data_IF_691175660440
#
_entry.id   IF_691175660440
#
_cell.length_a   1.000
_cell.length_b   1.000
_cell.length_c   1.000
_cell.angle_alpha   90.00
_cell.angle_beta   90.00
_cell.angle_gamma   90.00
#
_symmetry.space_group_name_H-M   'P 1'
#
loop_
_entity.id
_entity.type
_entity.pdbx_description
1 polymer ?
#
# COMPACT_ATOMS: atom_id res chain seq x y z
N UNK A 1 -14.81 45.85 -67.17
CA UNK A 1 -15.51 45.19 -65.76
C UNK A 1 -14.16 43.83 -65.63
N UNK A 2 -14.05 43.58 -64.35
CA UNK A 2 -14.04 44.07 -63.19
C UNK A 2 -12.25 44.01 -62.16
N UNK A 3 -11.61 45.32 -61.94
CA UNK A 3 -10.87 45.41 -61.08
C UNK A 3 -11.16 45.54 -59.61
N UNK A 4 -11.13 43.91 -59.28
CA UNK A 4 -12.22 43.20 -57.81
C UNK A 4 -11.28 42.04 -57.23
N UNK A 5 -9.84 42.11 -57.58
CA UNK A 5 -9.38 40.65 -56.95
C UNK A 5 -8.24 41.45 -56.26
N UNK A 6 -7.37 42.66 -55.35
CA UNK A 6 -6.88 43.01 -54.74
C UNK A 6 -7.37 43.44 -53.49
N UNK A 7 -8.29 44.16 -54.11
CA UNK A 7 -9.38 44.87 -52.27
C UNK A 7 -9.56 43.37 -51.13
N UNK A 8 -9.77 41.75 -51.55
CA UNK A 8 -10.32 41.23 -50.78
C UNK A 8 -8.83 40.33 -50.00
N UNK A 9 -8.21 41.10 -50.26
CA UNK A 9 -6.66 39.66 -49.52
C UNK A 9 -6.08 40.84 -48.67
N UNK A 10 -5.98 42.11 -48.57
CA UNK A 10 -6.02 43.12 -47.70
C UNK A 10 -6.91 42.90 -46.49
N UNK A 11 -7.82 42.43 -46.65
CA UNK A 11 -9.15 42.78 -45.63
C UNK A 11 -8.85 41.89 -44.66
N UNK A 12 -8.55 40.48 -45.41
CA UNK A 12 -8.30 39.44 -44.75
C UNK A 12 -7.45 39.43 -43.98
N UNK A 13 -5.87 40.48 -43.88
CA UNK A 13 -5.13 40.73 -43.07
C UNK A 13 -5.34 41.50 -42.22
N UNK A 14 -6.00 42.76 -42.16
CA UNK A 14 -5.86 43.58 -41.29
C UNK A 14 -7.14 43.25 -40.27
N UNK A 15 -7.89 42.12 -40.43
CA UNK A 15 -9.06 41.46 -39.58
C UNK A 15 -8.55 40.20 -38.63
N UNK A 16 -6.94 39.45 -38.89
CA UNK A 16 -7.07 38.91 -38.18
C UNK A 16 -5.41 39.51 -37.39
N UNK A 17 -5.18 40.75 -37.69
CA UNK A 17 -3.88 41.57 -37.17
C UNK A 17 -5.16 41.92 -35.78
N UNK A 18 -6.11 42.55 -35.90
CA UNK A 18 -6.98 43.43 -34.66
C UNK A 18 -7.48 41.99 -33.91
N UNK A 19 -7.09 40.56 -34.27
CA UNK A 19 -7.59 39.45 -33.70
C UNK A 19 -6.30 39.21 -32.87
N UNK A 20 -5.61 39.47 -32.75
CA UNK A 20 -4.12 38.88 -32.25
C UNK A 20 -4.25 39.92 -31.34
N UNK A 21 -3.93 41.37 -31.84
CA UNK A 21 -3.73 42.11 -30.59
C UNK A 21 -5.23 42.62 -29.03
N UNK A 22 -6.35 42.03 -29.93
CA UNK A 22 -7.48 42.17 -29.11
C UNK A 22 -7.03 40.98 -27.59
N UNK A 23 -6.67 39.72 -28.22
CA UNK A 23 -6.24 38.26 -27.54
C UNK A 23 -5.20 38.59 -27.01
N UNK A 24 -4.41 39.51 -27.03
CA UNK A 24 -2.95 39.69 -26.10
C UNK A 24 -3.55 40.88 -24.79
N UNK A 25 -4.18 42.43 -25.36
CA UNK A 25 -4.43 42.80 -24.70
C UNK A 25 -5.92 41.98 -23.34
N UNK A 26 -6.52 41.25 -23.76
CA UNK A 26 -7.24 40.17 -22.62
C UNK A 26 -6.56 39.38 -21.69
N UNK A 27 -5.08 39.14 -22.58
CA UNK A 27 -4.15 38.19 -21.88
C UNK A 27 -3.68 38.68 -19.94
N UNK A 28 -3.14 40.28 -21.14
CA UNK A 28 -2.32 41.32 -20.35
C UNK A 28 -3.46 41.43 -19.29
N UNK A 29 -4.50 41.82 -19.35
CA UNK A 29 -5.42 42.15 -18.43
C UNK A 29 -6.11 41.57 -17.24
N UNK A 30 -6.09 40.01 -17.73
CA UNK A 30 -6.44 38.72 -16.73
C UNK A 30 -4.50 38.94 -15.53
N UNK A 31 -4.02 39.05 -16.19
CA UNK A 31 -2.54 39.54 -15.50
C UNK A 31 -2.54 40.50 -14.50
N UNK A 32 -3.51 41.51 -14.28
CA UNK A 32 -3.53 42.60 -13.43
C UNK A 32 -4.71 42.18 -12.27
N UNK A 33 -6.25 41.44 -12.48
CA UNK A 33 -7.18 41.25 -11.80
C UNK A 33 -6.70 40.16 -10.66
N UNK A 34 -6.16 38.95 -11.01
CA UNK A 34 -5.34 38.39 -10.02
C UNK A 34 -6.54 37.13 -9.62
N UNK A 35 -7.66 36.97 -10.89
CA UNK A 35 -8.55 36.06 -10.81
C UNK A 35 -8.32 35.30 -11.74
N UNK A 36 -7.51 34.15 -11.02
CA UNK A 36 -7.49 32.51 -11.84
C UNK A 36 -8.66 31.93 -11.64
N UNK A 37 -9.75 31.79 -12.21
CA UNK A 37 -10.87 30.87 -11.49
C UNK A 37 -9.80 29.39 -11.72
N UNK A 38 -9.33 29.43 -10.93
CA UNK A 38 -9.28 27.66 -10.99
C UNK A 38 -7.62 27.68 -9.62
N UNK A 39 -7.42 28.39 -8.73
CA UNK A 39 -7.02 27.87 -7.44
C UNK A 39 -8.30 27.67 -6.71
N UNK A 40 -8.21 26.17 -7.02
CA UNK A 40 -8.76 25.07 -5.98
C UNK A 40 -7.93 25.43 -4.87
N UNK A 41 -8.49 25.98 -3.62
CA UNK A 41 -8.61 26.61 -2.66
C UNK A 41 -7.99 25.62 -1.74
N UNK A 42 -6.85 24.81 -1.54
CA UNK A 42 -6.52 23.46 -1.09
C UNK A 42 -6.63 24.39 0.10
N UNK A 43 -6.46 25.12 0.57
CA UNK A 43 -6.69 25.62 2.39
C UNK A 43 -8.17 25.48 3.03
N UNK A 44 -8.94 24.89 2.28
CA UNK A 44 -10.34 24.66 3.04
C UNK A 44 -11.07 23.03 3.37
N UNK A 45 -9.55 22.55 3.81
CA UNK A 45 -9.97 21.13 3.94
C UNK A 45 -8.70 20.00 5.08
N UNK A 46 -7.89 21.29 5.84
CA UNK A 46 -6.90 20.51 6.78
C UNK A 46 -7.67 21.12 8.54
N UNK A 47 -8.44 19.82 8.76
CA UNK A 47 -9.11 20.05 9.99
C UNK A 47 -7.18 19.48 10.97
N UNK A 48 -7.31 19.55 12.02
CA UNK A 48 -6.30 19.59 13.02
C UNK A 48 -5.59 18.16 12.24
N UNK A 49 -4.04 18.11 12.15
CA UNK A 49 -3.33 17.07 11.74
C UNK A 49 -3.73 15.77 12.76
N UNK A 50 -4.25 15.16 11.91
CA UNK A 50 -4.82 14.01 13.22
C UNK A 50 -6.28 14.17 14.08
N UNK A 51 -6.96 14.83 13.27
CA UNK A 51 -8.53 14.76 13.40
C UNK A 51 -9.20 14.36 12.39
N UNK A 52 -9.96 13.23 12.44
CA UNK A 52 -10.79 12.36 12.07
C UNK A 52 -12.46 13.18 12.09
N UNK A 53 -12.95 13.15 10.79
CA UNK A 53 -13.93 13.77 10.38
C UNK A 53 -15.22 12.80 10.92
N UNK A 54 -16.73 13.10 10.83
CA UNK A 54 -17.58 11.77 10.45
C UNK A 54 -17.25 11.07 9.49
N UNK A 55 -17.61 9.86 9.55
CA UNK A 55 -16.96 8.58 8.85
C UNK A 55 -18.56 8.86 7.67
N UNK A 56 -18.06 8.54 6.06
CA UNK A 56 -18.74 8.60 5.51
C UNK A 56 -18.43 7.46 4.31
N UNK A 57 -19.53 6.02 4.81
CA UNK A 57 -19.25 5.05 3.79
C UNK A 57 -18.75 4.98 2.44
N UNK A 58 -19.93 5.90 1.74
CA UNK A 58 -19.95 6.27 0.38
C UNK A 58 -18.79 7.00 -0.19
N UNK A 59 -17.60 7.57 0.97
CA UNK A 59 -16.27 7.68 0.52
C UNK A 59 -14.94 6.70 0.43
N UNK A 60 -15.53 5.45 1.28
CA UNK A 60 -14.17 4.20 1.30
C UNK A 60 -13.93 4.10 -0.01
N UNK A 61 -12.52 3.64 -0.74
CA UNK A 61 -12.16 3.09 -1.22
C UNK A 61 -12.94 1.59 -1.81
N UNK A 62 -13.62 1.28 -3.05
CA UNK A 62 -13.82 -0.17 -3.06
C UNK A 62 -13.01 -1.12 -2.43
N UNK A 63 -12.89 -1.59 -1.73
CA UNK A 63 -12.00 -2.43 -0.88
C UNK A 63 -12.03 -3.92 -1.83
N UNK A 64 -10.91 -4.27 -2.39
CA UNK A 64 -10.59 -5.83 -3.33
C UNK A 64 -11.28 -6.86 -2.27
N UNK A 65 -12.03 -7.93 -2.90
CA UNK A 65 -12.69 -8.74 -2.32
C UNK A 65 -11.34 -9.89 -1.24
N UNK A 66 -10.08 -9.65 -1.79
CA UNK A 66 -9.18 -10.69 -1.25
C UNK A 66 -7.87 -10.31 -0.44
N UNK A 67 -8.03 -10.23 0.73
CA UNK A 67 -7.04 -9.44 1.93
C UNK A 67 -6.52 -10.34 2.80
N UNK A 68 -4.87 -10.70 1.95
CA UNK A 68 -4.11 -12.30 2.91
C UNK A 68 -4.18 -11.61 3.88
N UNK A 69 -3.45 -10.81 4.26
CA UNK A 69 -3.34 -10.30 5.99
C UNK A 69 -4.63 -9.57 6.46
N UNK A 70 -6.01 -10.51 6.44
CA UNK A 70 -7.01 -9.83 6.94
C UNK A 70 -7.27 -8.28 6.14
N UNK A 71 -8.57 -7.82 6.77
CA UNK A 71 -8.91 -6.51 6.70
C UNK A 71 -8.45 -5.58 8.02
N UNK A 72 -8.19 -4.46 8.12
CA UNK A 72 -8.47 -3.34 8.70
C UNK A 72 -9.00 -2.02 8.56
N UNK A 73 -9.75 -1.09 10.42
CA UNK A 73 -9.74 -0.21 9.63
C UNK A 73 -8.75 0.93 9.59
N UNK A 74 -8.83 2.04 8.62
CA UNK A 74 -8.04 3.13 8.49
C UNK A 74 -7.58 3.77 9.89
N UNK A 75 -6.60 4.67 9.38
CA UNK A 75 -6.66 5.33 11.10
C UNK A 75 -7.79 5.96 11.64
N UNK A 76 -8.72 6.32 11.14
CA UNK A 76 -10.04 6.96 11.70
C UNK A 76 -11.63 5.53 12.19
N UNK A 77 -10.86 4.78 12.00
CA UNK A 77 -12.07 3.82 11.89
C UNK A 77 -12.94 3.39 11.36
N UNK A 78 -13.23 4.30 10.23
CA UNK A 78 -14.11 4.65 9.37
C UNK A 78 -14.10 3.19 7.75
N UNK A 79 -12.89 3.20 7.29
CA UNK A 79 -13.26 2.40 5.74
C UNK A 79 -12.36 1.06 6.41
N UNK A 80 -12.76 -0.04 5.65
CA UNK A 80 -12.09 -1.10 5.91
C UNK A 80 -11.01 -1.51 4.90
N UNK A 81 -9.94 -1.47 5.14
CA UNK A 81 -8.49 -1.48 3.69
C UNK A 81 -8.03 -2.60 4.21
N UNK A 82 -7.18 -3.41 3.12
CA UNK A 82 -6.08 -4.47 3.37
C UNK A 82 -5.41 -4.21 4.29
N UNK A 83 -5.22 -4.87 5.27
CA UNK A 83 -3.79 -4.33 6.72
C UNK A 83 -2.76 -5.00 5.30
N UNK A 84 -1.48 -4.65 6.09
CA UNK A 84 -0.08 -5.16 5.85
C UNK A 84 0.41 -6.43 6.09
N UNK A 85 0.83 -7.22 5.14
CA UNK A 85 1.45 -8.90 5.95
C UNK A 85 2.31 -8.77 6.52
N UNK A 86 2.97 -10.11 7.06
CA UNK A 86 4.35 -10.48 7.63
C UNK A 86 5.35 -9.88 7.03
N UNK A 87 6.56 -9.44 7.68
CA UNK A 87 7.53 -8.54 7.31
C UNK A 87 7.49 -7.53 6.18
N UNK A 88 6.17 -6.90 6.10
CA UNK A 88 6.21 -5.49 5.44
C UNK A 88 5.79 -4.39 6.15
N UNK A 89 6.07 -3.28 5.79
CA UNK A 89 6.49 -2.01 6.62
C UNK A 89 5.49 -1.31 6.92
N UNK A 90 5.24 -1.08 8.19
CA UNK A 90 4.20 -0.29 8.91
C UNK A 90 4.37 0.85 10.34
N UNK A 91 3.33 1.26 9.96
CA UNK A 91 3.45 2.50 10.80
C UNK A 91 3.51 2.20 12.27
N UNK A 92 3.99 2.43 13.20
CA UNK A 92 3.82 2.17 14.79
C UNK A 92 2.45 3.00 15.45
N UNK A 93 2.75 4.68 14.78
CA UNK A 93 1.77 5.57 15.55
C UNK A 93 0.52 5.14 14.84
N UNK A 94 -0.67 5.34 15.66
CA UNK A 94 -1.87 5.25 14.75
C UNK A 94 -1.72 6.20 14.31
N UNK A 95 -1.52 7.45 14.91
CA UNK A 95 -1.99 8.78 13.88
C UNK A 95 -0.75 9.44 12.80
N UNK A 96 0.07 8.44 12.72
CA UNK A 96 1.53 8.28 11.59
C UNK A 96 1.24 7.31 10.73
N UNK A 97 0.28 7.10 10.65
CA UNK A 97 -0.42 5.50 10.00
C UNK A 97 -0.59 6.20 8.15
N UNK A 98 0.21 6.98 7.75
CA UNK A 98 -0.34 7.85 6.64
C UNK A 98 0.25 7.38 5.57
N UNK A 99 1.58 6.49 5.50
CA UNK A 99 2.63 5.95 4.82
C UNK A 99 2.50 4.22 4.60
N UNK A 100 3.43 3.87 5.40
CA UNK A 100 2.84 2.46 4.88
C UNK A 100 1.74 1.56 5.43
N UNK A 101 0.97 2.64 6.32
CA UNK A 101 -0.09 1.83 6.74
C UNK A 101 0.02 0.74 7.55
N UNK A 102 -1.43 0.00 8.05
CA UNK A 102 -1.62 -0.52 9.15
C UNK A 102 -1.25 -2.34 9.14
N UNK A 103 -0.57 -3.02 9.81
CA UNK A 103 -0.88 -4.56 9.64
C UNK A 103 -1.85 -5.34 10.10
N UNK A 104 -2.56 -6.35 9.14
CA UNK A 104 -3.50 -6.96 8.99
C UNK A 104 -3.96 -7.70 10.61
N UNK A 105 -4.80 -8.37 10.56
CA UNK A 105 -5.34 -9.02 11.46
C UNK A 105 -4.27 -10.10 12.38
N UNK A 106 -3.95 -10.26 13.49
CA UNK A 106 -3.15 -10.90 14.51
C UNK A 106 -1.72 -10.16 14.21
N UNK A 107 -1.54 -8.86 13.50
CA UNK A 107 0.28 -9.06 13.18
C UNK A 107 0.02 -7.60 14.05
N UNK A 108 1.33 -7.36 14.70
CA UNK A 108 1.92 -6.22 15.25
C UNK A 108 2.61 -5.20 14.83
N UNK A 109 2.67 -3.87 14.36
CA UNK A 109 3.84 -3.21 14.07
C UNK A 109 5.10 -3.34 15.09
N UNK A 110 6.21 -3.99 14.70
CA UNK A 110 7.15 -3.65 15.57
C UNK A 110 8.60 -2.57 14.76
N UNK A 111 9.05 -1.96 15.46
CA UNK A 111 10.33 -1.13 14.92
C UNK A 111 11.62 -2.21 15.24
N UNK A 112 12.66 -2.79 14.86
CA UNK A 112 13.93 -3.35 15.32
C UNK A 112 14.38 -2.15 16.21
N UNK A 113 13.97 -1.22 15.91
CA UNK A 113 14.93 0.26 17.40
C UNK A 113 14.26 0.45 18.45
N UNK A 114 12.90 0.00 18.01
CA UNK A 114 12.08 0.58 18.71
C UNK A 114 11.30 2.07 18.99
N UNK A 115 11.66 2.86 17.53
CA UNK A 115 11.43 3.92 17.10
C UNK A 115 10.03 4.05 16.89
N UNK A 116 9.28 5.18 16.94
CA UNK A 116 8.31 5.64 17.06
C UNK A 116 8.07 6.98 15.98
N UNK A 117 7.47 7.01 14.71
CA UNK A 117 7.38 8.42 14.18
C UNK A 117 8.78 8.37 12.56
N UNK A 118 9.27 9.72 12.57
CA UNK A 118 9.80 9.68 11.70
C UNK A 118 11.04 8.86 11.32
N UNK A 119 11.71 8.00 10.44
CA UNK A 119 12.33 7.08 10.11
C UNK A 119 12.60 5.56 11.09
N UNK A 120 11.03 5.57 11.47
CA UNK A 120 10.95 4.02 12.21
C UNK A 120 10.50 3.28 10.64
N UNK A 121 10.86 2.24 11.03
CA UNK A 121 11.48 1.11 9.56
C UNK A 121 10.76 -0.56 10.47
N UNK A 122 9.18 0.40 11.29
CA UNK A 122 8.24 -0.62 12.06
C UNK A 122 7.72 -1.90 10.44
N UNK A 123 8.03 -2.99 10.65
CA UNK A 123 7.88 -4.25 10.21
C UNK A 123 6.36 -5.11 11.04
N UNK A 124 5.48 -5.65 9.99
CA UNK A 124 4.52 -6.57 10.49
C UNK A 124 5.02 -7.81 11.15
N UNK A 125 4.73 -7.93 12.06
CA UNK A 125 5.26 -9.28 13.32
C UNK A 125 3.97 -10.02 13.41
N UNK A 126 3.45 -11.30 13.50
CA UNK A 126 2.46 -12.20 14.06
C UNK A 126 2.78 -12.04 15.18
N UNK A 127 1.57 -11.34 16.09
CA UNK A 127 1.49 -11.40 17.54
C UNK A 127 1.75 -12.67 18.01
N UNK A 128 1.60 -14.46 17.74
CA UNK A 128 1.56 -15.50 17.94
C UNK A 128 2.75 -16.33 17.11
N UNK A 129 3.97 -16.36 17.44
CA UNK A 129 4.86 -16.92 16.97
C UNK A 129 4.54 -18.45 17.92
N UNK A 130 4.30 -19.66 16.67
CA UNK A 130 3.93 -20.92 17.30
C UNK A 130 3.27 -21.42 16.11
N UNK A 131 4.12 -22.54 15.71
CA UNK A 131 4.12 -23.67 15.29
C UNK A 131 3.09 -24.39 14.63
N UNK A 132 2.61 -24.42 13.62
CA UNK A 132 1.10 -25.34 13.30
C UNK A 132 1.61 -26.44 12.49
N UNK A 133 0.76 -27.10 12.23
CA UNK A 133 0.77 -28.04 10.86
C UNK A 133 -0.63 -28.01 10.35
N UNK A 134 -0.65 -27.65 9.18
CA UNK A 134 -1.61 -27.29 7.57
C UNK A 134 -2.37 -28.54 7.51
N UNK A 135 -3.59 -28.87 7.18
CA UNK A 135 -4.56 -29.96 6.79
C UNK A 135 -3.70 -29.94 5.23
N UNK A 136 -2.52 -29.29 4.86
CA UNK A 136 -2.11 -29.51 3.72
C UNK A 136 -0.57 -30.49 3.78
N UNK A 137 -0.59 -30.82 5.14
CA UNK A 137 0.65 -31.58 6.08
C UNK A 137 1.87 -30.61 5.81
N UNK A 138 1.79 -29.43 5.59
CA UNK A 138 2.89 -28.28 5.86
C UNK A 138 3.06 -27.53 7.11
N UNK A 139 4.33 -27.83 7.91
CA UNK A 139 4.34 -26.79 9.30
C UNK A 139 4.29 -25.29 8.60
N UNK A 140 3.68 -24.44 9.54
CA UNK A 140 3.54 -22.85 9.54
C UNK A 140 4.24 -22.49 10.97
N UNK A 141 4.82 -21.89 10.85
CA UNK A 141 6.03 -20.88 12.16
C UNK A 141 5.08 -19.86 12.92
N UNK A 142 3.65 -19.64 11.95
CA UNK A 142 2.92 -18.98 13.05
C UNK A 142 1.32 -18.73 12.39
N UNK A 143 0.58 -18.57 12.75
CA UNK A 143 -1.29 -18.46 12.50
C UNK A 143 -1.20 -17.37 11.26
N UNK A 144 -0.59 -16.53 11.46
CA UNK A 144 -0.58 -15.37 9.90
C UNK A 144 0.31 -15.78 8.49
N UNK A 145 1.42 -16.91 9.05
CA UNK A 145 1.61 -17.29 7.91
C UNK A 145 0.46 -18.64 7.05
N UNK A 146 -0.10 -19.17 8.04
CA UNK A 146 -1.42 -20.07 7.50
C UNK A 146 -2.61 -19.59 7.07
N UNK A 147 -2.67 -18.05 7.92
CA UNK A 147 -3.70 -17.62 7.02
C UNK A 147 -3.71 -17.14 5.94
N UNK A 148 -2.48 -15.82 5.68
CA UNK A 148 -1.85 -15.73 4.53
C UNK A 148 -1.97 -17.23 3.50
N UNK A 149 -1.70 -18.34 3.53
CA UNK A 149 -1.41 -18.88 2.33
C UNK A 149 -2.81 -19.81 2.42
N UNK A 150 -3.58 -20.00 3.39
CA UNK A 150 -5.25 -20.11 3.11
C UNK A 150 -5.87 -19.38 1.94
N UNK A 151 -5.27 -17.64 2.18
CA UNK A 151 -6.25 -16.86 1.62
C UNK A 151 -5.54 -16.96 -0.24
N UNK A 152 -4.51 -18.11 -0.40
CA UNK A 152 -4.26 -17.67 -1.72
C UNK A 152 -4.70 -19.30 -2.48
N UNK A 153 -5.53 -20.12 -1.85
CA UNK A 153 -6.32 -21.19 -1.79
C UNK A 153 -7.78 -20.82 -2.69
N UNK A 154 -7.52 -21.61 -3.51
CA UNK A 154 -9.60 -21.62 -4.24
C UNK A 154 -10.61 -21.95 -2.92
N UNK A 155 -11.62 -21.54 -3.41
CA UNK A 155 -12.50 -22.04 -2.05
C UNK A 155 -12.85 -23.42 -1.79
N UNK A 156 -12.55 -24.30 -2.94
CA UNK A 156 -12.67 -25.62 -2.76
C UNK A 156 -11.38 -26.54 -2.03
N UNK A 157 -10.10 -25.70 -1.66
CA UNK A 157 -8.90 -26.24 -1.10
C UNK A 157 -8.82 -25.24 -0.09
N UNK A 158 -9.65 -25.83 1.04
CA UNK A 158 -9.93 -25.53 2.62
C UNK A 158 -8.47 -26.03 3.30
N UNK A 159 -7.51 -25.41 3.43
CA UNK A 159 -6.77 -24.80 4.46
C UNK A 159 -6.87 -24.41 5.58
N UNK A 160 -6.82 -25.61 6.50
CA UNK A 160 -7.57 -25.72 8.36
C UNK A 160 -5.82 -25.89 8.94
N UNK A 161 -6.45 -25.41 10.08
CA UNK A 161 -4.93 -26.17 10.99
C UNK A 161 -5.29 -27.66 11.47
N UNK A 162 -4.35 -28.77 11.26
CA UNK A 162 -4.36 -30.21 11.65
C UNK A 162 -4.35 -30.01 12.90
N UNK A 163 -3.13 -29.38 13.76
CA UNK A 163 -2.81 -29.28 15.11
C UNK A 163 -2.16 -28.79 15.14
N UNK A 164 -1.77 -28.42 16.45
CA UNK A 164 -0.66 -27.46 17.06
C UNK A 164 0.69 -27.97 17.18
N UNK A 165 1.94 -27.36 17.04
CA UNK A 165 3.32 -27.60 16.53
C UNK A 165 3.63 -28.17 15.21
N UNK A 166 4.96 -28.49 14.42
CA UNK A 166 4.88 -28.80 13.65
C UNK A 166 4.27 -30.10 12.93
N UNK A 167 4.05 -30.41 11.93
CA UNK A 167 3.98 -31.60 10.64
C UNK A 167 5.06 -33.17 11.15
N UNK A 168 4.81 -33.48 11.47
CA UNK A 168 5.72 -34.91 11.74
C UNK A 168 5.18 -34.76 10.21
N UNK A 169 7.01 -34.86 9.53
CA UNK A 169 7.83 -35.35 8.55
C UNK A 169 8.13 -36.72 8.82
N UNK A 170 7.39 -37.35 7.98
CA UNK A 170 7.61 -38.92 8.60
C UNK A 170 9.07 -39.31 8.43
N UNK A 171 9.95 -39.33 8.84
CA UNK A 171 11.41 -39.54 9.59
C UNK A 171 11.91 -40.11 8.25
N UNK A 172 12.20 -40.09 7.25
CA UNK A 172 12.44 -40.44 6.21
C UNK A 172 13.47 -39.48 5.61
N UNK A 173 14.94 -39.37 6.63
CA UNK A 173 16.46 -39.47 6.41
C UNK A 173 16.77 -40.28 7.96
N UNK A 174 16.86 -41.31 7.50
CA UNK A 174 17.34 -42.19 6.87
C UNK A 174 19.58 -42.58 7.59
N UNK A 175 19.57 -42.82 8.71
CA UNK A 175 20.31 -43.23 9.57
C UNK A 175 21.21 -43.84 8.22
N UNK A 176 22.46 -42.44 8.08
CA UNK A 176 23.81 -42.89 7.70
C UNK A 176 24.94 -41.86 7.63
N UNK A 177 25.31 -41.36 8.54
CA UNK A 177 26.06 -40.87 8.78
C UNK A 177 27.52 -41.98 9.28
N UNK A 178 28.25 -42.57 8.23
CA UNK A 178 29.07 -43.19 8.54
C UNK A 178 29.64 -43.10 9.63
N UNK A 179 30.16 -43.32 10.22
CA UNK A 179 31.13 -43.42 11.74
C UNK A 179 32.57 -43.73 10.93
N UNK A 180 33.18 -42.64 10.50
CA UNK A 180 34.33 -42.77 10.10
C UNK A 180 35.31 -42.86 11.48
N UNK A 181 35.63 -44.07 11.30
CA UNK A 181 36.62 -45.27 12.83
C UNK A 181 38.23 -44.65 12.54
N UNK A 182 38.63 -44.07 12.39
CA UNK A 182 39.90 -43.02 12.39
C UNK A 182 40.01 -41.55 12.50
N UNK A 183 39.88 -41.44 13.52
CA UNK A 183 40.91 -40.16 13.41
C UNK A 183 42.18 -40.64 14.33
N UNK A 184 43.16 -40.93 13.56
CA UNK A 184 44.78 -41.37 14.54
C UNK A 184 45.09 -39.70 14.66
N UNK A 185 44.92 -39.66 16.21
CA UNK A 185 45.81 -38.80 16.83
C UNK A 185 47.17 -39.20 16.49
N UNK A 186 48.63 -37.88 15.71
CA UNK A 186 49.13 -37.59 16.01
C UNK A 186 50.31 -36.61 16.53
N UNK A 187 50.22 -36.46 17.68
CA UNK A 187 50.81 -35.51 17.97
C UNK A 187 52.25 -35.84 17.81
N UNK A 188 53.13 -34.72 17.12
CA UNK A 188 54.46 -34.62 16.90
C UNK A 188 54.21 -32.65 17.28
#
# INVERSE_FOLDING_TARGET
MRAATLAGREQSRAARSSMMAAGLALLLLAQVTGAFPGRLDWRRGAGPRGACGECRLERCPAGGPQCPAGRVQDACGCCWQCGNGEGQLCDPDPSSAQFYGRCGEGLRCRDPLGRTGEGSQGRCVCARQELLCGSDGKTYDNSCQLRAARYRLSEDDRLMVAHPGPCTASKFLILLVPISPHCSFIEH
#
